data_IF_461346390754
#
_entry.id   IF_461346390754
#
_cell.length_a   1.000
_cell.length_b   1.000
_cell.length_c   1.000
_cell.angle_alpha   90.00
_cell.angle_beta   90.00
_cell.angle_gamma   90.00
#
_symmetry.space_group_name_H-M   'P 1'
#
loop_
_entity.id
_entity.type
_entity.pdbx_description
1 polymer ?
#
# COMPACT_ATOMS: atom_id res chain seq x y z
N UNK A 1 8.59 18.60 -20.80
CA UNK A 1 7.33 18.75 -20.70
C UNK A 1 7.20 19.63 -18.83
N UNK A 2 7.05 20.55 -18.70
CA UNK A 2 6.48 20.71 -16.92
C UNK A 2 4.80 20.35 -16.99
N UNK A 3 5.05 19.14 -16.11
CA UNK A 3 3.98 19.28 -15.34
C UNK A 3 3.17 19.79 -14.42
N UNK A 4 2.01 20.35 -14.66
CA UNK A 4 1.09 21.42 -13.71
C UNK A 4 0.44 20.37 -12.75
N UNK A 5 -0.12 20.90 -11.64
CA UNK A 5 -0.95 20.91 -10.60
C UNK A 5 -2.37 20.83 -11.51
N UNK A 6 -2.82 20.08 -11.42
CA UNK A 6 -4.45 20.03 -12.14
C UNK A 6 -5.65 19.90 -11.09
N UNK A 7 -5.42 19.70 -9.97
CA UNK A 7 -5.95 19.08 -9.15
C UNK A 7 -5.29 19.02 -7.56
N UNK A 8 -6.38 19.55 -6.11
CA UNK A 8 -5.51 18.90 -5.42
C UNK A 8 -7.05 18.46 -4.35
N UNK A 9 -6.59 17.25 -4.11
CA UNK A 9 -7.99 16.61 -2.93
C UNK A 9 -7.26 16.10 -1.72
N UNK A 10 -7.81 16.79 -0.99
CA UNK A 10 -7.43 16.36 0.49
C UNK A 10 -7.74 15.15 1.09
N UNK A 11 -8.63 13.90 0.78
CA UNK A 11 -9.05 12.67 1.01
C UNK A 11 -10.10 13.03 2.17
N UNK A 12 -11.13 11.83 2.55
CA UNK A 12 -12.00 12.15 3.86
C UNK A 12 -11.47 11.08 5.01
N UNK A 13 -11.61 11.86 6.30
CA UNK A 13 -11.57 10.73 7.79
C UNK A 13 -12.26 9.50 7.42
N UNK A 14 -12.29 8.21 7.44
CA UNK A 14 -13.07 7.14 7.85
C UNK A 14 -12.24 6.16 8.78
N UNK A 15 -12.79 4.60 8.73
CA UNK A 15 -12.38 3.45 9.13
C UNK A 15 -12.89 2.28 8.28
N UNK A 16 -11.43 1.69 8.43
CA UNK A 16 -11.85 0.33 7.41
C UNK A 16 -11.20 -0.49 8.48
N UNK A 17 -11.19 -2.13 7.93
CA UNK A 17 -10.84 -3.28 9.01
C UNK A 17 -11.57 -3.33 9.66
N UNK A 18 -11.13 -4.10 11.04
CA UNK A 18 -11.82 -3.40 12.66
C UNK A 18 -11.94 -2.49 13.10
N UNK A 19 -12.25 -1.54 12.42
CA UNK A 19 -11.96 0.33 12.84
C UNK A 19 -10.53 0.42 12.77
N UNK A 20 -10.24 0.75 11.74
CA UNK A 20 -8.41 0.97 11.48
C UNK A 20 -9.22 2.66 11.29
N UNK A 21 -8.73 3.62 12.13
CA UNK A 21 -8.86 4.89 11.47
C UNK A 21 -7.80 5.10 10.28
N UNK A 22 -8.48 6.15 9.26
CA UNK A 22 -7.94 6.38 7.94
C UNK A 22 -7.87 7.51 7.25
N UNK A 23 -7.39 7.97 6.48
CA UNK A 23 -7.75 8.70 5.57
C UNK A 23 -7.86 8.69 3.99
N UNK A 24 -9.19 8.16 3.34
CA UNK A 24 -9.28 7.99 2.21
C UNK A 24 -9.70 9.15 1.40
N UNK A 25 -7.94 8.41 0.12
CA UNK A 25 -8.12 10.09 -0.72
C UNK A 25 -8.85 9.29 -2.15
N UNK A 26 -8.53 8.38 -2.65
CA UNK A 26 -9.04 7.64 -3.71
C UNK A 26 -9.84 6.83 -3.22
N UNK A 27 -10.99 6.61 -3.88
CA UNK A 27 -12.12 6.09 -3.46
C UNK A 27 -12.92 6.81 -2.26
N UNK A 28 -12.67 8.40 -2.30
CA UNK A 28 -13.39 9.36 -1.62
C UNK A 28 -14.74 9.62 -2.45
N UNK A 29 -15.60 10.58 -2.25
CA UNK A 29 -16.90 11.07 -2.95
C UNK A 29 -16.11 12.49 -3.70
N UNK A 30 -15.09 12.30 -3.53
CA UNK A 30 -14.44 13.99 -4.28
C UNK A 30 -13.27 13.60 -5.67
N UNK A 31 -12.53 12.34 -5.15
CA UNK A 31 -11.75 11.29 -6.18
C UNK A 31 -12.35 9.62 -5.98
N UNK A 32 -13.39 9.63 -6.72
CA UNK A 32 -14.08 7.68 -6.45
C UNK A 32 -13.43 6.98 -7.76
N UNK A 33 -12.88 7.17 -8.25
CA UNK A 33 -11.31 6.46 -9.30
C UNK A 33 -10.52 6.89 -10.06
N UNK A 34 -9.08 6.78 -10.18
CA UNK A 34 -8.10 7.33 -10.98
C UNK A 34 -7.83 6.45 -11.68
N UNK A 35 -7.78 5.58 -12.58
CA UNK A 35 -7.62 4.31 -13.27
C UNK A 35 -5.97 4.82 -13.54
N UNK A 36 -5.23 3.44 -13.06
CA UNK A 36 -5.41 2.23 -12.86
C UNK A 36 -5.60 2.34 -11.38
N UNK A 37 -5.68 3.33 -10.19
CA UNK A 37 -5.70 3.70 -9.04
C UNK A 37 -7.31 3.27 -8.53
N UNK A 38 -7.41 2.16 -7.36
CA UNK A 38 -8.96 2.13 -7.40
C UNK A 38 -8.88 2.40 -6.32
N UNK A 39 -8.13 2.41 -4.87
CA UNK A 39 -7.92 3.05 -3.57
C UNK A 39 -6.71 3.62 -3.41
N UNK A 40 -7.06 4.89 -2.10
CA UNK A 40 -5.34 5.22 -1.57
C UNK A 40 -5.84 5.95 -0.48
N UNK A 41 -5.17 4.94 0.70
CA UNK A 41 -5.57 5.48 1.91
C UNK A 41 -4.30 5.47 2.68
N UNK A 42 -4.05 6.65 3.69
CA UNK A 42 -3.38 6.76 4.78
C UNK A 42 -4.22 6.63 5.99
N UNK A 43 -3.57 5.92 6.84
CA UNK A 43 -3.35 5.27 7.75
C UNK A 43 -2.02 5.36 8.71
N UNK A 44 -2.43 5.61 9.63
CA UNK A 44 -1.92 6.12 11.04
C UNK A 44 -2.55 7.29 12.25
N UNK A 45 -1.75 6.38 13.47
CA UNK A 45 -2.22 6.88 14.57
C UNK A 45 -0.89 7.06 15.67
N UNK A 46 -1.09 7.49 16.57
CA UNK A 46 0.29 7.73 17.72
C UNK A 46 -0.85 7.06 18.89
N UNK A 47 -1.90 6.47 18.69
CA UNK A 47 -2.93 6.12 19.70
C UNK A 47 -3.28 4.59 19.10
N UNK A 48 -2.25 2.89 20.14
CA UNK A 48 -2.92 2.19 19.44
C UNK A 48 -4.67 1.53 19.43
N UNK A 49 -5.58 2.57 20.32
CA UNK A 49 -6.66 1.98 20.18
C UNK A 49 -7.13 2.38 18.60
N UNK A 50 -6.83 3.05 17.73
CA UNK A 50 -6.55 3.53 16.49
C UNK A 50 -6.57 2.72 15.26
N UNK A 51 -5.93 1.89 15.35
CA UNK A 51 -5.56 0.83 14.61
C UNK A 51 -5.16 -0.66 15.02
N UNK A 52 -5.03 -1.00 15.99
CA UNK A 52 -4.75 -2.08 17.02
C UNK A 52 -5.55 -3.13 16.65
N UNK A 53 -7.11 -2.98 16.26
CA UNK A 53 -8.22 -3.94 15.77
C UNK A 53 -7.52 -4.67 14.24
N UNK A 54 -6.81 -4.21 13.50
CA UNK A 54 -6.25 -4.10 12.16
C UNK A 54 -7.24 -4.80 11.08
N UNK A 55 -6.75 -5.34 10.02
CA UNK A 55 -7.52 -5.75 9.20
C UNK A 55 -7.75 -7.38 9.04
N UNK A 56 -8.79 -7.84 10.15
CA UNK A 56 -8.94 -9.45 10.19
C UNK A 56 -8.95 -9.93 8.31
N UNK A 57 -9.09 -11.40 8.71
CA UNK A 57 -8.88 -12.24 6.91
C UNK A 57 -10.53 -11.31 6.41
N UNK A 58 -10.01 -10.68 5.36
CA UNK A 58 -10.52 -10.22 4.43
C UNK A 58 -10.31 -10.89 2.73
N UNK A 59 -11.44 -10.67 1.96
CA UNK A 59 -10.94 -11.17 0.43
C UNK A 59 -10.36 -10.11 -0.47
N UNK A 60 -9.78 -10.22 -1.20
CA UNK A 60 -9.30 -9.09 -2.42
C UNK A 60 -9.16 -10.38 -3.50
N UNK A 61 -9.50 -9.74 -5.05
CA UNK A 61 -9.47 -10.26 -6.29
C UNK A 61 -9.72 -9.59 -7.38
N UNK A 62 -8.63 -9.63 -8.43
CA UNK A 62 -8.60 -8.70 -9.58
C UNK A 62 -8.04 -7.62 -9.71
N UNK A 63 -6.50 -7.33 -8.60
CA UNK A 63 -6.30 -5.92 -8.63
C UNK A 63 -4.84 -6.60 -7.59
N UNK A 64 -3.58 -6.03 -7.75
CA UNK A 64 -2.90 -5.42 -6.37
C UNK A 64 -3.15 -4.46 -5.10
N UNK A 65 -2.52 -4.74 -4.10
CA UNK A 65 -2.29 -4.08 -2.77
C UNK A 65 -0.81 -3.52 -2.63
N UNK A 66 -0.72 -2.36 -2.32
CA UNK A 66 0.78 -2.04 -1.63
C UNK A 66 0.94 -1.23 -0.62
N UNK A 67 1.28 -1.90 0.15
CA UNK A 67 1.16 -0.94 1.82
C UNK A 67 2.92 -0.89 2.41
N UNK A 68 2.92 0.47 2.24
CA UNK A 68 3.97 1.34 2.06
C UNK A 68 3.78 1.69 4.05
N UNK A 69 4.94 1.37 4.61
CA UNK A 69 4.99 1.59 5.53
C UNK A 69 5.85 2.50 6.28
N UNK A 70 5.69 3.67 6.81
CA UNK A 70 6.30 4.66 7.71
C UNK A 70 7.05 4.21 8.95
N UNK A 71 5.93 3.95 9.83
CA UNK A 71 6.41 3.76 10.93
C UNK A 71 5.29 2.33 11.36
N UNK A 72 5.95 1.82 12.02
CA UNK A 72 5.68 0.70 13.06
C UNK A 72 5.94 -0.86 12.19
N UNK A 73 5.04 -2.01 12.57
CA UNK A 73 5.28 -2.88 12.08
C UNK A 73 3.75 -3.85 11.83
N UNK A 74 3.72 -4.65 10.74
CA UNK A 74 2.18 -5.33 10.44
C UNK A 74 3.26 -6.83 10.01
N UNK A 75 2.19 -7.75 10.78
CA UNK A 75 1.97 -9.10 10.00
C UNK A 75 1.14 -9.45 8.82
N UNK A 76 1.48 -9.72 8.38
CA UNK A 76 0.19 -10.78 7.27
C UNK A 76 0.53 -11.94 7.00
N UNK A 77 -0.67 -12.20 7.06
CA UNK A 77 -1.30 -13.88 6.62
C UNK A 77 -2.39 -14.26 5.52
N UNK A 78 -1.98 -15.49 5.06
CA UNK A 78 -3.12 -15.56 3.82
C UNK A 78 -3.76 -17.03 3.85
N UNK A 79 -4.64 -17.07 3.06
CA UNK A 79 -5.29 -18.55 2.97
C UNK A 79 -4.24 -19.81 2.32
N UNK A 80 -3.06 -19.33 1.38
CA UNK A 80 -2.21 -20.09 0.92
C UNK A 80 -1.09 -20.43 2.12
N UNK A 81 -0.76 -19.96 3.24
CA UNK A 81 -0.03 -20.22 4.66
C UNK A 81 1.60 -19.11 4.30
N UNK A 82 1.10 -18.24 3.16
CA UNK A 82 2.40 -17.14 3.48
C UNK A 82 2.23 -16.56 4.72
N UNK A 83 3.00 -15.65 5.04
CA UNK A 83 3.47 -15.21 6.11
C UNK A 83 4.10 -14.30 5.94
N UNK A 84 4.17 -12.84 6.17
CA UNK A 84 5.28 -11.87 6.32
C UNK A 84 5.45 -10.74 7.22
N UNK A 85 5.90 -10.04 7.06
CA UNK A 85 6.54 -8.86 9.09
C UNK A 85 6.59 -7.48 7.62
N UNK A 86 5.63 -6.69 7.57
CA UNK A 86 6.44 -5.26 7.40
C UNK A 86 6.74 -4.36 8.55
N UNK A 87 7.89 -3.84 8.38
CA UNK A 87 8.69 -2.71 9.17
C UNK A 87 8.67 -1.67 8.58
N UNK A 88 9.40 -0.38 9.49
CA UNK A 88 9.46 0.91 8.87
C UNK A 88 10.15 1.14 7.70
N UNK A 89 9.12 1.63 6.67
CA UNK A 89 10.15 1.76 5.43
C UNK A 89 10.00 0.34 4.22
N UNK A 90 9.75 -0.52 4.77
CA UNK A 90 9.39 -1.43 4.09
C UNK A 90 7.90 -1.61 3.05
N UNK A 91 7.84 -2.69 1.93
CA UNK A 91 6.94 -2.33 1.22
C UNK A 91 6.40 -3.77 1.27
N UNK A 92 5.00 -4.25 1.06
CA UNK A 92 4.54 -5.86 0.42
C UNK A 92 3.49 -5.33 -0.41
N UNK A 93 4.27 -5.93 -1.38
CA UNK A 93 3.23 -6.02 -2.73
C UNK A 93 2.42 -7.38 -3.03
N UNK A 94 1.37 -7.50 -2.80
CA UNK A 94 0.40 -8.37 -3.00
C UNK A 94 -0.13 -8.36 -4.32
N UNK A 95 -0.12 -9.27 -5.24
CA UNK A 95 -1.07 -9.69 -6.35
C UNK A 95 -2.43 -10.38 -5.98
N UNK A 96 -2.94 -9.79 -5.83
CA UNK A 96 -4.76 -10.57 -5.11
C UNK A 96 -4.91 -11.84 -6.52
N UNK A 97 -4.72 -11.55 -7.80
CA UNK A 97 -4.82 -11.95 -9.07
C UNK A 97 -6.18 -12.98 -8.99
N UNK A 98 -6.57 -14.27 -9.06
CA UNK A 98 -7.92 -15.18 -9.02
C UNK A 98 -8.64 -14.80 -7.54
N UNK A 99 -7.68 -14.32 -6.55
CA UNK A 99 -8.06 -14.45 -5.55
C UNK A 99 -7.36 -14.50 -4.29
N UNK A 100 -7.08 -13.98 -3.30
CA UNK A 100 -6.29 -14.64 -2.08
C UNK A 100 -7.44 -14.01 -0.84
N UNK A 101 -7.68 -14.33 0.47
CA UNK A 101 -8.08 -14.62 1.76
C UNK A 101 -6.39 -13.69 2.68
N UNK A 102 -6.98 -12.25 2.85
CA UNK A 102 -5.83 -12.16 3.77
C UNK A 102 -5.87 -11.89 5.13
N UNK A 103 -5.07 -11.70 5.70
CA UNK A 103 -5.51 -10.58 7.65
C UNK A 103 -3.68 -9.02 7.24
N UNK A 104 -4.00 -8.69 7.72
CA UNK A 104 -3.19 -7.78 8.19
C UNK A 104 -3.21 -6.85 9.45
N UNK A 105 -2.16 -7.75 10.60
CA UNK A 105 -2.14 -7.18 12.00
C UNK A 105 -1.59 -6.55 12.35
N UNK A 106 -1.21 -5.03 12.89
CA UNK A 106 -0.40 -4.47 13.28
C UNK A 106 0.08 -5.40 14.64
N UNK A 107 1.47 -5.36 14.81
CA UNK A 107 2.19 -5.88 16.04
C UNK A 107 2.22 -4.61 17.02
N UNK A 108 1.95 -4.85 18.29
CA UNK A 108 2.44 -4.18 19.49
C UNK A 108 3.54 -3.35 19.10
N UNK A 109 3.41 -2.28 19.25
CA UNK A 109 4.86 -1.09 19.24
C UNK A 109 4.19 -0.26 19.99
N UNK A 110 5.17 0.37 20.92
CA UNK A 110 5.37 1.52 21.87
C UNK A 110 5.11 2.64 21.17
N UNK A 111 3.92 2.92 20.41
CA UNK A 111 3.01 4.25 19.88
C UNK A 111 2.84 4.14 18.66
N UNK A 112 3.55 4.42 17.09
CA UNK A 112 3.69 5.22 16.24
C UNK A 112 3.03 4.16 15.45
N UNK A 113 1.98 3.74 14.74
CA UNK A 113 1.64 3.51 13.18
C UNK A 113 1.63 3.96 12.04
N UNK A 114 2.31 4.35 11.19
CA UNK A 114 2.10 5.30 9.66
C UNK A 114 2.10 4.41 8.50
N UNK A 115 1.32 4.61 7.31
CA UNK A 115 1.33 4.12 6.21
C UNK A 115 0.89 4.10 5.19
N UNK A 116 1.13 3.75 4.27
CA UNK A 116 -0.15 4.14 3.16
C UNK A 116 -0.59 2.99 2.69
N UNK A 117 -1.87 2.54 2.09
CA UNK A 117 -2.25 1.56 1.47
C UNK A 117 -2.67 2.03 -0.07
N UNK A 118 -1.85 1.64 -1.31
CA UNK A 118 -2.65 1.64 -2.34
C UNK A 118 -3.44 0.47 -3.34
N UNK A 119 -3.97 0.68 -3.77
CA UNK A 119 -4.97 -0.28 -4.53
C UNK A 119 -4.65 -0.41 -6.17
N UNK A 120 -3.62 -1.21 -6.67
CA UNK A 120 -3.82 -0.94 -8.50
C UNK A 120 -4.42 -2.53 -9.63
N UNK A 121 -5.15 -1.83 -10.35
CA UNK A 121 -6.13 -2.56 -10.98
C UNK A 121 -5.28 -2.84 -11.72
N UNK A 122 -5.50 -4.45 -11.73
CA UNK A 122 -5.05 -4.98 -12.86
C UNK A 122 -6.04 -5.36 -13.96
N UNK A 123 -4.70 -5.79 -15.40
CA UNK A 123 -6.09 -5.22 -16.34
C UNK A 123 -6.57 -6.58 -16.39
N UNK A 124 -7.80 -6.60 -17.77
CA UNK A 124 -8.34 -8.11 -17.72
C UNK A 124 -7.83 -9.06 -18.08
N UNK A 125 -6.77 -9.14 -18.21
CA UNK A 125 -6.32 -10.39 -18.79
C UNK A 125 -5.32 -11.31 -17.79
N UNK A 126 -4.82 -10.16 -16.96
CA UNK A 126 -4.38 -10.57 -15.75
C UNK A 126 -5.32 -10.91 -14.42
N UNK A 127 -6.46 -10.38 -14.13
CA UNK A 127 -7.43 -10.58 -13.02
C UNK A 127 -7.65 -11.90 -12.51
N UNK A 128 -6.88 -13.00 -13.43
CA UNK A 128 -6.75 -14.33 -13.19
C UNK A 128 -5.45 -14.92 -12.76
N UNK A 129 -4.75 -14.38 -12.81
CA UNK A 129 -3.09 -15.00 -12.64
C UNK A 129 -3.02 -15.65 -11.16
N UNK A 130 -2.46 -16.41 -10.67
CA UNK A 130 -1.94 -17.17 -9.82
C UNK A 130 -1.36 -15.45 -8.38
N UNK A 131 -2.05 -15.91 -7.06
CA UNK A 131 -1.72 -14.80 -6.17
C UNK A 131 -0.31 -14.89 -5.72
N UNK A 132 0.31 -13.46 -5.80
CA UNK A 132 2.11 -13.54 -5.41
C UNK A 132 2.13 -11.98 -4.21
N UNK A 133 3.21 -12.69 -3.69
CA UNK A 133 3.62 -11.55 -2.48
C UNK A 133 5.00 -11.15 -3.00
N UNK A 134 5.69 -10.03 -2.65
CA UNK A 134 7.04 -9.16 -2.45
C UNK A 134 6.87 -8.38 -1.89
N UNK A 135 7.74 -8.85 -1.23
CA UNK A 135 7.97 -7.75 0.07
C UNK A 135 9.19 -7.67 0.59
N UNK A 136 9.66 -5.99 0.26
CA UNK A 136 10.24 -5.41 0.00
C UNK A 136 10.91 -4.32 1.19
N UNK A 137 11.85 -5.00 1.62
CA UNK A 137 12.24 -4.79 2.79
C UNK A 137 13.47 -3.22 2.44
N UNK A 138 13.33 -2.58 3.71
CA UNK A 138 13.60 -0.74 4.01
C UNK A 138 15.14 -0.66 2.74
N UNK A 139 16.03 -1.33 3.16
CA UNK A 139 17.26 -1.53 2.84
C UNK A 139 17.35 -1.95 1.22
N UNK A 140 16.55 -2.40 0.76
CA UNK A 140 15.98 -2.97 -0.51
C UNK A 140 15.54 -1.34 -1.94
N UNK A 141 15.05 -0.88 -1.25
CA UNK A 141 14.28 0.36 -1.61
C UNK A 141 14.97 1.62 -1.82
N UNK A 142 15.97 1.45 -3.10
CA UNK A 142 16.73 2.87 -3.78
C UNK A 142 16.48 4.25 -3.42
N UNK A 143 16.99 5.47 -2.51
CA UNK A 143 16.58 6.31 -2.39
C UNK A 143 17.19 7.61 -2.81
N UNK A 144 17.31 8.75 -3.52
CA UNK A 144 17.97 9.76 -4.21
C UNK A 144 17.74 11.04 -3.29
N UNK A 145 18.74 11.87 -2.97
CA UNK A 145 19.14 12.78 -2.23
C UNK A 145 18.66 14.12 -3.47
N UNK A 146 17.87 15.14 -2.99
CA UNK A 146 17.37 16.10 -3.74
C UNK A 146 17.80 17.81 -3.00
N UNK A 147 17.49 19.21 -3.47
CA UNK A 147 18.00 19.76 -3.09
C UNK A 147 17.22 20.05 -1.96
N UNK A 148 15.83 19.76 -2.13
CA UNK A 148 14.73 20.28 -0.98
C UNK A 148 14.58 18.76 -0.48
N UNK A 149 14.61 17.33 -0.49
CA UNK A 149 13.66 16.36 -0.32
C UNK A 149 14.79 15.37 -0.83
N UNK A 150 13.48 14.36 -0.45
CA UNK A 150 14.01 12.77 -0.41
C UNK A 150 13.21 11.78 -1.74
N UNK A 151 13.55 11.31 -2.41
CA UNK A 151 12.97 10.58 -3.42
C UNK A 151 13.25 9.17 -3.02
N UNK A 152 12.26 8.39 -2.43
CA UNK A 152 12.46 6.52 -2.87
C UNK A 152 11.88 6.21 -3.95
N UNK A 153 12.55 5.14 -4.26
CA UNK A 153 12.05 4.51 -5.35
C UNK A 153 11.51 3.40 -5.29
N UNK A 154 10.37 3.07 -5.05
CA UNK A 154 9.77 1.71 -4.93
C UNK A 154 9.44 0.71 -6.17
N UNK A 155 8.85 1.56 -7.03
CA UNK A 155 8.81 0.87 -8.52
C UNK A 155 8.90 2.16 -9.33
N UNK A 156 9.21 1.71 -10.89
CA UNK A 156 9.58 2.63 -12.12
C UNK A 156 11.02 2.68 -11.81
N UNK A 157 11.15 4.31 -12.54
CA UNK A 157 12.55 4.40 -12.98
C UNK A 157 12.39 6.27 -12.81
N UNK A 158 13.88 6.64 -11.54
CA UNK A 158 13.84 7.98 -11.31
C UNK A 158 15.54 8.46 -11.18
N UNK A 159 15.70 9.43 -12.58
CA UNK A 159 17.11 9.74 -12.09
C UNK A 159 18.08 8.70 -12.60
N UNK A 160 17.73 7.34 -13.72
CA UNK A 160 18.13 6.39 -14.20
C UNK A 160 18.53 5.21 -12.80
N UNK A 161 18.03 5.49 -11.92
CA UNK A 161 17.71 4.50 -10.55
C UNK A 161 16.61 4.16 -10.78
N UNK A 162 16.44 2.57 -10.88
CA UNK A 162 15.23 1.55 -10.63
C UNK A 162 14.85 1.02 -9.49
N UNK A 163 13.92 1.35 -8.97
CA UNK A 163 12.74 0.60 -8.27
C UNK A 163 12.81 -0.80 -7.79
N UNK A 164 12.47 -1.78 -6.88
CA UNK A 164 12.40 -3.19 -6.91
C UNK A 164 11.02 -3.26 -7.05
N UNK A 165 10.05 -2.58 -7.43
CA UNK A 165 8.82 -3.14 -6.99
C UNK A 165 8.25 -3.33 -8.54
N UNK A 166 7.57 -4.43 -8.87
CA UNK A 166 7.39 -5.08 -10.28
C UNK A 166 6.11 -4.90 -10.95
N UNK A 167 5.29 -3.85 -11.10
CA UNK A 167 3.47 -3.79 -11.51
C UNK A 167 3.19 -4.72 -12.73
N UNK A 168 2.41 -5.49 -12.60
CA UNK A 168 1.71 -6.16 -13.70
C UNK A 168 0.85 -5.50 -14.40
N UNK A 169 0.69 -4.44 -14.31
CA UNK A 169 0.12 -2.89 -15.33
C UNK A 169 0.53 -2.46 -16.77
N UNK A 170 1.77 -2.75 -16.32
CA UNK A 170 2.94 -2.11 -17.60
C UNK A 170 2.80 -0.39 -17.55
N UNK A 171 2.81 -0.24 -16.29
CA UNK A 171 3.76 1.42 -16.22
C UNK A 171 4.64 1.43 -16.22
#
# INVERSE_FOLDING_TARGET
MNRNITRIVDGIQTSDGAGVKLKRIIGSPELNLLDPFLLFDEFGSDNPEDYIAGFPPHPHRGFETITYMLNGKFRHKDSAGNEGFLSDGSVQWMTAGRGVIHSEMPEKTDGKVRGFQLWLNLPKKLKMIEPSYNDIQSGEIPSIELENGKVKIISGKFNGVKGPGIPHTGM
#
